data_IF_846070345260
#
_entry.id   IF_846070345260
#
_cell.length_a   1.000
_cell.length_b   1.000
_cell.length_c   1.000
_cell.angle_alpha   90.00
_cell.angle_beta   90.00
_cell.angle_gamma   90.00
#
_symmetry.space_group_name_H-M   'P 1'
#
loop_
_entity.id
_entity.type
_entity.pdbx_description
1 polymer ?
#
# COMPACT_ATOMS: atom_id res chain seq x y z
N UNK A 1 15.10 -4.57 6.26
CA UNK A 1 14.37 -3.16 6.78
C UNK A 1 12.61 -3.37 7.59
N UNK A 2 12.29 -2.56 8.28
CA UNK A 2 11.45 -2.06 8.79
C UNK A 2 10.68 -1.16 7.93
N UNK A 3 9.40 -1.05 7.43
CA UNK A 3 8.45 -0.61 6.86
C UNK A 3 8.70 1.22 7.10
N UNK A 4 9.23 2.44 6.07
CA UNK A 4 8.96 3.17 6.96
C UNK A 4 7.28 3.79 7.59
N UNK A 5 6.91 4.49 8.90
CA UNK A 5 5.81 4.81 9.39
C UNK A 5 5.38 6.37 9.45
N UNK A 6 4.46 5.90 9.44
CA UNK A 6 3.95 7.59 9.33
C UNK A 6 2.37 7.85 10.28
N UNK A 7 2.52 8.55 11.61
CA UNK A 7 1.50 8.01 12.53
C UNK A 7 0.23 8.78 12.10
N UNK A 8 0.34 9.41 11.06
CA UNK A 8 -1.29 9.93 10.43
C UNK A 8 -0.79 9.99 8.98
N UNK A 9 -2.45 10.20 8.02
CA UNK A 9 -2.48 10.94 6.81
C UNK A 9 -2.03 11.96 6.78
N UNK A 10 -1.98 12.79 7.10
CA UNK A 10 -1.44 14.14 7.18
C UNK A 10 0.32 14.18 7.15
N UNK A 11 1.04 13.62 7.85
CA UNK A 11 2.34 13.56 8.26
C UNK A 11 2.53 12.52 7.25
N UNK A 12 2.12 11.49 6.60
CA UNK A 12 2.57 11.29 4.93
C UNK A 12 2.61 12.03 4.37
N UNK A 13 1.33 12.28 4.03
CA UNK A 13 1.33 13.43 2.94
C UNK A 13 1.97 14.71 2.78
N UNK A 14 2.41 15.12 4.08
CA UNK A 14 3.60 15.83 3.93
C UNK A 14 4.98 15.91 3.48
N UNK A 15 5.22 14.76 3.71
CA UNK A 15 6.31 13.74 3.06
C UNK A 15 6.13 13.22 1.60
N UNK A 16 4.98 12.94 1.53
CA UNK A 16 4.91 12.45 -0.26
C UNK A 16 3.68 12.93 -0.76
N UNK A 17 4.03 14.48 -0.97
CA UNK A 17 3.04 15.22 -2.05
C UNK A 17 2.54 15.28 -3.30
N UNK A 18 3.69 14.10 -3.93
CA UNK A 18 3.14 13.75 -5.20
C UNK A 18 1.98 11.98 -5.36
N UNK A 19 2.56 11.87 -4.37
CA UNK A 19 1.55 10.27 -4.51
C UNK A 19 0.44 10.73 -3.03
N UNK A 20 -0.48 11.87 -3.12
CA UNK A 20 -1.67 11.87 -1.70
C UNK A 20 -1.83 10.33 -1.14
N UNK A 21 -2.34 10.36 -0.04
CA UNK A 21 -3.46 9.50 0.16
C UNK A 21 -4.54 10.39 0.63
N UNK A 22 -5.71 10.66 0.29
CA UNK A 22 -7.00 10.78 0.60
C UNK A 22 -7.19 11.36 2.16
N UNK A 23 -7.25 12.68 2.70
CA UNK A 23 -7.64 12.99 3.70
C UNK A 23 -9.14 12.89 4.73
N UNK A 24 -9.85 12.67 3.54
CA UNK A 24 -11.42 11.95 3.92
C UNK A 24 -11.66 10.24 3.42
N UNK A 25 -12.43 10.02 4.38
CA UNK A 25 -12.45 8.81 4.42
C UNK A 25 -13.24 7.94 3.36
N UNK A 26 -14.31 8.45 2.98
CA UNK A 26 -15.15 8.56 2.06
C UNK A 26 -14.04 8.33 0.45
N UNK A 27 -13.16 8.84 0.11
CA UNK A 27 -12.51 9.22 -1.11
C UNK A 27 -11.17 8.06 -0.32
N UNK A 28 -11.04 7.36 0.82
CA UNK A 28 -10.03 6.50 0.56
C UNK A 28 -11.41 5.16 0.62
N UNK A 29 -12.23 5.55 0.78
CA UNK A 29 -12.85 3.73 0.74
C UNK A 29 -13.01 3.30 -0.45
N UNK A 30 -12.90 4.56 -1.61
CA UNK A 30 -13.22 4.37 -3.17
C UNK A 30 -11.84 3.26 -3.77
N UNK A 31 -10.92 4.06 -3.05
CA UNK A 31 -9.50 3.66 -3.71
C UNK A 31 -9.73 2.39 -3.75
N UNK A 32 -8.95 1.83 -5.22
CA UNK A 32 -8.83 0.63 -5.96
C UNK A 32 -7.88 0.17 -5.19
N UNK A 33 -7.82 -0.55 -3.68
CA UNK A 33 -6.75 -1.36 -3.09
C UNK A 33 -6.95 -3.10 -3.06
N UNK A 34 -6.43 -3.86 -2.58
CA UNK A 34 -5.92 -4.91 -2.10
C UNK A 34 -6.14 -5.63 -0.42
N UNK A 35 -7.35 -6.22 -0.17
CA UNK A 35 -7.68 -6.87 0.54
C UNK A 35 -7.45 -8.40 0.09
N UNK A 36 -7.16 -9.19 1.01
CA UNK A 36 -6.91 -10.72 0.86
C UNK A 36 -8.54 -11.40 1.46
N UNK A 37 -8.91 -12.14 0.58
CA UNK A 37 -10.49 -12.34 0.68
C UNK A 37 -11.03 -11.66 1.72
N UNK A 38 -11.37 -10.60 1.36
CA UNK A 38 -12.56 -8.92 1.72
C UNK A 38 -11.93 -9.19 3.47
N UNK A 39 -11.24 -9.53 3.86
CA UNK A 39 -10.60 -9.66 5.47
C UNK A 39 -9.59 -8.34 5.11
N UNK A 40 -8.37 -8.29 4.32
CA UNK A 40 -7.43 -7.61 4.77
C UNK A 40 -6.09 -8.39 4.84
N UNK A 41 -4.89 -7.69 4.85
CA UNK A 41 -3.94 -8.57 5.34
C UNK A 41 -3.13 -7.92 6.59
N UNK A 42 -2.99 -9.18 7.78
CA UNK A 42 -2.29 -9.33 8.62
C UNK A 42 -1.02 -8.63 8.70
N UNK A 43 -0.75 -7.56 9.32
CA UNK A 43 0.07 -7.18 10.22
C UNK A 43 1.33 -8.35 10.75
N UNK A 44 2.22 -8.97 10.33
CA UNK A 44 3.09 -9.73 10.86
C UNK A 44 4.80 -8.96 10.94
N UNK A 45 4.53 -7.59 10.53
CA UNK A 45 6.09 -6.88 9.69
C UNK A 45 5.89 -5.81 11.39
N UNK A 46 5.51 -4.93 11.44
CA UNK A 46 5.49 -3.39 11.83
C UNK A 46 5.34 -3.38 13.66
N UNK A 47 4.98 -4.38 13.99
CA UNK A 47 5.47 -4.68 15.68
C UNK A 47 3.90 -3.43 16.09
N UNK A 48 3.38 -3.29 15.14
CA UNK A 48 2.18 -2.43 15.84
C UNK A 48 0.83 -2.95 16.50
N UNK A 49 0.80 -4.45 16.44
CA UNK A 49 0.29 -5.41 16.55
C UNK A 49 -0.10 -6.36 15.79
N UNK A 50 0.56 -7.59 16.15
CA UNK A 50 0.48 -8.52 15.53
C UNK A 50 -0.98 -9.12 15.31
N UNK A 51 -1.61 -9.16 14.08
CA UNK A 51 -2.85 -9.59 14.14
C UNK A 51 -3.64 -8.37 13.28
N UNK A 52 -3.58 -7.05 13.25
CA UNK A 52 -4.48 -5.79 12.76
C UNK A 52 -4.53 -6.40 11.43
N UNK A 53 -5.28 -6.24 11.16
CA UNK A 53 -6.28 -6.25 9.28
C UNK A 53 -5.92 -5.26 9.15
N UNK A 54 -4.94 -4.84 7.49
CA UNK A 54 -4.64 -3.66 6.88
C UNK A 54 -5.24 -3.93 5.85
N UNK A 55 -5.31 -2.58 5.25
CA UNK A 55 -5.77 -2.70 3.40
C UNK A 55 -4.46 -2.11 3.27
N UNK A 56 -4.34 -2.50 2.10
CA UNK A 56 -2.95 -2.21 0.86
C UNK A 56 -3.49 -1.00 -0.46
N UNK A 57 -2.97 0.07 -0.28
CA UNK A 57 -3.65 1.12 -0.96
C UNK A 57 -2.45 1.25 -2.08
N UNK A 58 -2.82 1.97 -3.17
CA UNK A 58 -1.97 2.31 -4.26
C UNK A 58 -2.24 3.71 -4.51
N UNK A 59 -1.22 4.59 -4.56
CA UNK A 59 -0.95 6.18 -4.54
C UNK A 59 -0.23 6.49 -5.35
N UNK A 60 -1.11 7.62 -6.45
CA UNK A 60 -2.10 7.88 -6.31
C UNK A 60 -2.77 7.36 -6.48
N UNK A 61 -4.55 7.13 -6.07
CA UNK A 61 -5.86 7.77 -6.93
C UNK A 61 -6.05 6.07 -7.23
N UNK A 62 -5.50 4.99 -6.58
CA UNK A 62 -5.98 3.54 -6.24
C UNK A 62 -5.10 2.66 -7.86
N UNK A 63 -5.09 1.33 -7.52
CA UNK A 63 -4.64 0.41 -8.54
C UNK A 63 -5.08 0.73 -9.84
N UNK A 64 -4.43 1.10 -11.05
CA UNK A 64 -5.02 1.15 -12.24
C UNK A 64 -5.60 0.18 -13.15
N UNK A 65 -7.05 0.67 -13.04
CA UNK A 65 -7.99 -0.06 -13.97
C UNK A 65 -7.31 -0.73 -15.55
N UNK A 66 -7.50 -1.99 -16.06
CA UNK A 66 -7.36 -2.71 -17.27
C UNK A 66 -6.63 -1.59 -18.30
N UNK A 67 -7.79 -0.39 -18.52
CA UNK A 67 -8.09 0.52 -19.64
C UNK A 67 -7.16 2.07 -18.93
N UNK A 68 -6.96 2.10 -17.86
CA UNK A 68 -6.74 3.38 -17.39
C UNK A 68 -4.66 3.19 -17.66
N UNK A 69 -4.01 4.49 -17.86
CA UNK A 69 -2.93 4.53 -17.75
C UNK A 69 -2.27 4.53 -16.66
N UNK A 70 -1.49 3.73 -17.05
CA UNK A 70 -0.35 3.30 -15.99
C UNK A 70 0.36 4.62 -14.82
N UNK A 71 0.36 4.31 -13.81
CA UNK A 71 0.91 5.37 -12.69
C UNK A 71 2.01 5.14 -11.81
N UNK A 72 3.07 6.30 -12.16
CA UNK A 72 4.58 5.65 -11.26
C UNK A 72 3.83 6.30 -9.91
N UNK A 73 3.93 5.65 -8.66
CA UNK A 73 3.56 5.87 -7.38
C UNK A 73 4.05 5.41 -6.04
N UNK A 74 3.11 5.26 -4.47
CA UNK A 74 3.40 4.61 -3.85
C UNK A 74 2.85 3.76 -3.25
N UNK A 75 2.99 2.66 -2.44
CA UNK A 75 2.09 1.85 -2.07
C UNK A 75 2.15 2.10 -0.76
N UNK A 76 1.26 1.69 -0.16
CA UNK A 76 1.47 1.79 1.32
C UNK A 76 0.22 0.84 1.96
N UNK A 77 0.26 0.29 3.33
CA UNK A 77 -0.38 -0.50 4.33
C UNK A 77 -1.29 0.90 5.22
N UNK A 78 -2.17 0.63 5.48
CA UNK A 78 -2.94 1.14 6.82
C UNK A 78 -4.23 0.71 7.51
N UNK A 79 -4.64 0.96 8.42
CA UNK A 79 -5.86 0.15 8.47
C UNK A 79 -7.45 1.08 7.87
N UNK A 80 -7.86 1.04 6.96
CA UNK A 80 -8.95 0.61 6.16
C UNK A 80 -8.97 2.78 5.85
N UNK A 81 -7.15 3.17 5.70
CA UNK A 81 -7.06 4.46 5.27
C UNK A 81 -7.39 4.95 6.39
N UNK A 82 -7.67 4.81 7.47
CA UNK A 82 -6.48 5.61 8.95
C UNK A 82 -5.02 4.99 9.44
N UNK A 83 -4.40 6.10 10.02
CA UNK A 83 -3.36 5.91 10.41
C UNK A 83 -2.95 4.73 11.05
N UNK A 84 -1.67 4.25 12.05
CA UNK A 84 -0.85 4.49 11.12
C UNK A 84 -0.59 4.12 9.44
N UNK A 85 0.16 5.10 8.69
CA UNK A 85 0.46 4.46 7.15
C UNK A 85 1.69 4.19 7.26
N UNK A 86 1.91 2.62 6.46
CA UNK A 86 3.18 2.56 6.11
C UNK A 86 3.29 2.11 5.22
N UNK A 87 4.70 2.63 4.48
CA UNK A 87 5.48 2.66 3.21
C UNK A 87 5.82 1.31 2.48
N UNK A 88 5.55 0.76 1.91
CA UNK A 88 5.65 -0.75 1.53
C UNK A 88 6.91 -0.65 0.04
N UNK A 89 6.43 0.35 -0.40
CA UNK A 89 7.13 0.45 -2.39
C UNK A 89 7.22 1.95 -2.48
N UNK A 90 8.13 2.69 -2.68
CA UNK A 90 7.73 4.06 -3.32
C UNK A 90 8.22 3.91 -4.98
N UNK A 91 7.84 4.87 -5.74
CA UNK A 91 8.54 5.01 -7.13
C UNK A 91 8.37 4.12 -8.16
N UNK A 92 7.32 2.72 -7.71
CA UNK A 92 7.30 1.44 -8.31
C UNK A 92 5.81 2.23 -9.33
N UNK A 93 5.51 0.91 -10.52
CA UNK A 93 4.65 1.20 -11.40
C UNK A 93 3.45 0.49 -10.42
N UNK A 94 2.11 1.36 -10.55
CA UNK A 94 1.15 1.02 -9.67
C UNK A 94 0.38 0.06 -10.15
N UNK A 95 0.27 -0.65 -11.94
CA UNK A 95 0.01 -1.46 -12.54
C UNK A 95 0.61 -2.70 -12.14
N UNK A 96 1.97 -2.73 -12.50
CA UNK A 96 3.24 -3.59 -11.93
C UNK A 96 2.80 -4.12 -10.59
N UNK A 97 3.23 -3.21 -9.68
CA UNK A 97 2.68 -3.71 -8.06
C UNK A 97 1.20 -4.08 -8.07
N UNK A 98 0.05 -3.85 -8.40
CA UNK A 98 -1.16 -4.63 -8.64
C UNK A 98 -1.11 -5.89 -8.88
N UNK A 99 -0.59 -6.40 -10.14
CA UNK A 99 -0.52 -7.58 -10.50
C UNK A 99 0.23 -7.97 -9.80
N UNK A 100 1.67 -7.78 -9.50
CA UNK A 100 2.55 -8.52 -8.36
C UNK A 100 1.82 -9.03 -7.55
N UNK A 101 1.60 -8.15 -6.59
CA UNK A 101 0.37 -8.51 -5.31
C UNK A 101 -0.68 -9.31 -5.50
N UNK A 102 -1.59 -9.28 -7.19
CA UNK A 102 -2.40 -9.87 -7.29
C UNK A 102 -1.84 -11.73 -7.33
N UNK A 103 -1.13 -11.91 -8.16
CA UNK A 103 -0.44 -12.63 -8.67
C UNK A 103 -0.13 -14.02 -7.03
N UNK A 104 0.48 -13.36 -6.55
CA UNK A 104 1.10 -13.89 -5.15
C UNK A 104 0.17 -14.29 -4.14
N UNK A 105 -0.89 -13.31 -4.41
CA UNK A 105 -2.03 -13.53 -3.57
C UNK A 105 -1.78 -13.15 -1.64
N UNK A 106 -0.99 -12.42 -1.29
CA UNK A 106 -0.73 -12.39 0.30
C UNK A 106 -2.07 -12.16 1.21
N UNK A 107 -1.82 -13.04 2.02
CA UNK A 107 -2.35 -12.80 3.51
C UNK A 107 -1.67 -12.31 4.54
N UNK A 108 -0.79 -11.95 4.35
CA UNK A 108 0.30 -11.23 5.49
C UNK A 108 1.15 -10.14 4.93
N UNK A 109 1.65 -9.18 5.58
CA UNK A 109 2.46 -8.13 5.14
C UNK A 109 3.18 -8.22 4.89
N UNK A 110 3.98 -9.42 5.08
CA UNK A 110 5.28 -9.66 4.87
C UNK A 110 5.83 -10.26 3.54
N UNK A 111 4.14 -11.27 3.20
CA UNK A 111 4.20 -11.77 1.67
C UNK A 111 3.88 -10.27 0.68
N UNK A 112 3.00 -9.25 0.85
CA UNK A 112 3.24 -8.13 0.36
C UNK A 112 4.18 -7.32 -0.31
N UNK A 113 5.24 -7.40 0.93
CA UNK A 113 6.45 -6.69 0.50
C UNK A 113 7.34 -7.61 -0.03
N UNK A 114 7.41 -8.97 0.10
CA UNK A 114 7.54 -9.99 -0.84
C UNK A 114 7.42 -9.56 -2.49
N UNK A 115 6.24 -9.63 -3.11
CA UNK A 115 5.77 -9.30 -4.06
C UNK A 115 6.22 -8.08 -4.57
N UNK A 116 6.70 -6.75 -3.84
CA UNK A 116 6.97 -6.06 -4.29
C UNK A 116 8.26 -5.95 -4.66
N UNK A 117 9.13 -6.53 -3.93
CA UNK A 117 10.68 -6.12 -4.05
C UNK A 117 10.91 -6.50 -5.17
N UNK A 118 10.37 -7.02 -6.11
CA UNK A 118 11.28 -7.47 -7.56
C UNK A 118 11.01 -5.91 -8.57
N UNK A 119 10.22 -5.05 -7.82
CA UNK A 119 9.85 -3.61 -8.77
C UNK A 119 10.68 -2.98 -7.78
N UNK A 120 11.02 -2.95 -6.66
CA UNK A 120 11.46 -1.18 -5.89
C UNK A 120 13.39 -1.59 -6.31
N UNK A 121 13.71 -2.21 -7.18
CA UNK A 121 14.77 -2.03 -7.84
C UNK A 121 16.17 -2.20 -6.51
N UNK A 122 16.31 -3.22 -5.84
CA UNK A 122 17.70 -2.66 -5.23
C UNK A 122 18.41 -4.15 -5.13
N UNK A 123 19.25 -4.10 -6.22
CA UNK A 123 20.14 -4.98 -6.39
C UNK A 123 21.50 -3.73 -5.50
N UNK A 124 21.35 -4.42 -4.03
CA UNK A 124 22.63 -4.45 -3.57
C UNK A 124 22.22 -4.70 -1.96
#
# INVERSE_FOLDING_TARGET
MTPEMFDSVEAYNAAHPASPFPAEHHRRSVLRGYRAAMRGVTDDVTGTGSGASLTVDFLPGGAPLPDEADRVGTVVASRWGEGPVFVLAENVSLRAAWQAVKEAWPTHLSGVRSALKELTGTDS
#
